data_IF_720179798076
#
_entry.id   IF_720179798076
#
_cell.length_a   1.000
_cell.length_b   1.000
_cell.length_c   1.000
_cell.angle_alpha   90.00
_cell.angle_beta   90.00
_cell.angle_gamma   90.00
#
_symmetry.space_group_name_H-M   'P 1'
#
loop_
_entity.id
_entity.type
_entity.pdbx_description
1 polymer ?
#
# COMPACT_ATOMS: atom_id res chain seq x y z
N UNK A 1 -10.57 7.03 9.34
CA UNK A 1 -9.23 7.12 9.54
C UNK A 1 -7.93 8.49 9.66
N UNK A 2 -8.41 8.84 8.24
CA UNK A 2 -7.40 9.90 8.09
C UNK A 2 -8.21 11.54 8.48
N UNK A 3 -9.48 11.79 8.20
CA UNK A 3 -10.50 12.85 9.16
C UNK A 3 -10.27 12.45 10.42
N UNK A 4 -10.19 11.00 10.86
CA UNK A 4 -10.11 11.25 12.32
C UNK A 4 -9.03 11.21 12.92
N UNK A 5 -7.83 11.31 12.32
CA UNK A 5 -6.02 11.53 12.97
C UNK A 5 -5.87 9.96 13.66
N UNK A 6 -6.69 8.61 13.30
CA UNK A 6 -6.38 7.42 13.92
C UNK A 6 -5.30 7.23 13.77
N UNK A 7 -4.34 6.90 12.74
CA UNK A 7 -3.03 6.60 12.54
C UNK A 7 -2.16 7.27 11.56
N UNK A 8 -1.01 7.10 11.63
CA UNK A 8 -0.40 7.70 10.68
C UNK A 8 0.40 6.96 9.52
N UNK A 9 0.08 5.26 9.17
CA UNK A 9 0.58 4.96 8.77
C UNK A 9 -0.51 3.88 7.64
N UNK A 10 -0.23 3.25 6.89
CA UNK A 10 -1.32 2.61 5.91
C UNK A 10 -0.07 1.05 5.79
N UNK A 11 -0.63 0.17 6.38
CA UNK A 11 0.14 -1.58 5.30
C UNK A 11 -1.12 -1.95 4.45
N UNK A 12 -0.10 -1.81 2.96
CA UNK A 12 -0.75 -1.61 1.45
C UNK A 12 -0.61 -3.53 1.35
N UNK A 13 -1.74 -3.56 1.06
CA UNK A 13 -2.10 -5.47 0.55
C UNK A 13 -2.39 -5.57 -1.13
N UNK A 14 -1.49 -5.12 -2.35
CA UNK A 14 -2.46 -5.09 -3.35
C UNK A 14 -3.76 -6.27 -3.55
N UNK A 15 -4.02 -7.30 -3.25
CA UNK A 15 -4.47 -8.12 -3.36
C UNK A 15 -5.57 -8.02 -1.99
N UNK A 16 -5.75 -6.78 -1.15
CA UNK A 16 -6.67 -6.73 -0.55
C UNK A 16 -8.21 -5.54 -1.28
N UNK A 17 -7.21 -4.65 -2.01
CA UNK A 17 -8.29 -3.67 -2.81
C UNK A 17 -8.31 -4.29 -4.64
N UNK A 18 -7.22 -5.21 -5.07
CA UNK A 18 -7.33 -6.29 -6.25
C UNK A 18 -6.86 -6.07 -7.65
N UNK A 19 -6.13 -4.34 -7.56
CA UNK A 19 -5.88 -3.76 -8.97
C UNK A 19 -4.83 -3.20 -8.72
N UNK A 20 -3.91 -2.82 -9.58
CA UNK A 20 -2.66 -1.98 -9.42
C UNK A 20 -3.06 -0.53 -9.37
N UNK A 21 -3.79 -0.55 -10.30
CA UNK A 21 -4.15 1.32 -9.96
C UNK A 21 -5.03 1.72 -9.08
N UNK A 22 -6.01 1.28 -8.40
CA UNK A 22 -6.51 1.42 -6.96
C UNK A 22 -4.88 1.19 -6.21
N UNK A 23 -4.36 0.23 -5.88
CA UNK A 23 -2.99 0.39 -5.30
C UNK A 23 -2.57 1.76 -5.33
N UNK A 24 -2.40 1.91 -6.41
CA UNK A 24 -1.61 3.63 -6.68
C UNK A 24 -2.20 4.70 -6.13
N UNK A 25 -3.31 4.81 -6.18
CA UNK A 25 -4.72 5.95 -5.41
C UNK A 25 -4.44 5.09 -4.00
N UNK A 26 -4.21 4.04 -3.50
CA UNK A 26 -4.10 4.28 -2.18
C UNK A 26 -2.77 4.72 -1.79
N UNK A 27 -1.88 4.52 -2.32
CA UNK A 27 -0.32 4.88 -2.12
C UNK A 27 -0.40 6.48 -2.54
N UNK A 28 -1.06 7.15 -3.26
CA UNK A 28 -0.83 8.18 -3.13
C UNK A 28 -1.84 9.10 -2.59
N UNK A 29 -3.31 8.46 -2.31
CA UNK A 29 -4.39 9.14 -0.62
C UNK A 29 -2.98 9.48 0.46
N UNK A 30 -2.30 8.22 0.56
CA UNK A 30 -1.67 8.27 1.81
C UNK A 30 -0.67 8.91 1.93
N UNK A 31 0.22 9.17 0.62
CA UNK A 31 1.02 10.45 0.75
C UNK A 31 0.65 11.85 0.88
N UNK A 32 -0.20 12.18 0.28
CA UNK A 32 -0.94 13.40 0.35
C UNK A 32 -1.75 13.82 1.71
N UNK A 33 -1.94 12.75 2.15
CA UNK A 33 -2.00 13.11 3.62
C UNK A 33 -1.42 12.75 4.62
N UNK A 34 0.23 12.96 4.30
CA UNK A 34 1.63 12.80 4.95
C UNK A 34 1.46 11.58 5.81
N UNK A 35 0.89 10.49 5.57
CA UNK A 35 1.21 8.88 6.37
C UNK A 35 1.90 8.08 5.62
N UNK A 36 2.95 7.33 6.07
CA UNK A 36 3.71 5.91 5.54
C UNK A 36 2.83 5.50 4.98
N UNK A 37 2.89 4.59 3.34
CA UNK A 37 2.89 3.51 2.68
C UNK A 37 3.35 2.53 3.04
N UNK A 38 3.71 1.31 3.86
CA UNK A 38 4.04 0.10 3.75
C UNK A 38 3.56 -0.89 3.10
N UNK A 39 4.30 -1.36 1.70
CA UNK A 39 4.29 -2.27 0.78
C UNK A 39 4.07 -3.60 1.28
N UNK A 40 3.38 -4.64 1.58
CA UNK A 40 3.10 -5.67 2.35
C UNK A 40 2.45 -7.00 1.55
N UNK A 41 3.65 -7.77 2.10
CA UNK A 41 3.15 -9.84 1.12
C UNK A 41 2.08 -10.45 2.15
N UNK A 42 1.59 -10.84 1.65
CA UNK A 42 0.57 -12.03 2.32
C UNK A 42 1.11 -13.20 2.63
N UNK A 43 0.31 -13.86 3.93
CA UNK A 43 1.16 -15.14 4.67
C UNK A 43 1.18 -15.93 3.81
N UNK A 44 0.82 -16.15 2.74
CA UNK A 44 0.67 -17.38 1.41
C UNK A 44 1.44 -16.41 0.72
N UNK A 45 2.35 -16.01 0.23
CA UNK A 45 3.12 -16.04 -0.79
C UNK A 45 3.39 -16.64 -1.97
N UNK A 46 3.70 -15.97 -3.42
CA UNK A 46 4.27 -16.81 -4.15
C UNK A 46 6.15 -16.63 -4.41
N UNK A 47 6.25 -17.55 -5.56
CA UNK A 47 7.79 -16.49 -5.74
C UNK A 47 7.92 -15.96 -6.23
N UNK A 48 6.90 -14.80 -7.04
CA UNK A 48 6.85 -13.27 -7.33
C UNK A 48 7.49 -12.19 -6.15
N UNK A 49 8.39 -12.07 -6.83
CA UNK A 49 9.20 -10.49 -6.05
C UNK A 49 8.38 -9.17 -6.63
N UNK A 50 7.59 -8.67 -7.18
CA UNK A 50 6.66 -7.78 -8.16
C UNK A 50 6.51 -6.79 -6.74
N UNK A 51 6.21 -7.24 -5.69
CA UNK A 51 6.32 -6.50 -4.70
C UNK A 51 7.51 -5.48 -3.95
N UNK A 52 8.53 -6.26 -4.36
CA UNK A 52 9.98 -5.08 -4.32
C UNK A 52 9.67 -4.07 -4.95
N UNK A 53 9.85 -4.51 -6.53
CA UNK A 53 9.21 -3.72 -7.89
C UNK A 53 8.46 -2.21 -7.04
N UNK A 54 7.35 -2.92 -6.96
CA UNK A 54 6.01 -1.86 -6.19
C UNK A 54 6.76 -0.73 -5.03
N UNK A 55 7.45 -1.38 -4.49
CA UNK A 55 7.83 -0.58 -2.87
C UNK A 55 8.87 0.25 -3.87
N UNK A 56 9.60 -0.02 -4.33
CA UNK A 56 10.69 1.21 -5.29
C UNK A 56 10.05 2.03 -5.82
N UNK A 57 9.16 1.73 -6.69
CA UNK A 57 8.47 2.35 -7.77
C UNK A 57 7.61 3.33 -6.78
N UNK A 58 7.01 2.82 -6.03
CA UNK A 58 5.63 3.90 -5.34
C UNK A 58 6.30 4.93 -4.90
#
# INVERSE_FOLDING_TARGET
AIDEQAANAVLVKMNQIGTLTETFEVLDLARDAAWRAVVSARSGETEDAFLADLATAS
#
